data_IF_044493866788
#
_entry.id   IF_044493866788
#
_cell.length_a   1.000
_cell.length_b   1.000
_cell.length_c   1.000
_cell.angle_alpha   90.00
_cell.angle_beta   90.00
_cell.angle_gamma   90.00
#
_symmetry.space_group_name_H-M   'P 1'
#
loop_
_entity.id
_entity.type
_entity.pdbx_description
1 polymer ?
#
# COMPACT_ATOMS: atom_id res chain seq x y z
N UNK A 1 -2.64 -13.90 0.20
CA UNK A 1 -1.88 -13.20 -0.07
C UNK A 1 -1.18 -12.08 0.53
N UNK A 2 0.42 -11.82 0.05
CA UNK A 2 1.19 -10.60 0.39
C UNK A 2 0.18 -9.79 1.30
N UNK A 3 -0.72 -8.72 0.32
CA UNK A 3 -1.36 -7.92 0.90
C UNK A 3 -2.27 -8.13 2.59
N UNK A 4 -3.39 -9.16 2.12
CA UNK A 4 -4.08 -9.74 3.33
C UNK A 4 -3.29 -10.14 4.37
N UNK A 5 -2.42 -10.82 4.27
CA UNK A 5 -1.54 -11.75 5.52
C UNK A 5 -0.62 -10.56 6.18
N UNK A 6 -0.52 -9.40 5.56
CA UNK A 6 0.87 -8.36 6.24
C UNK A 6 0.85 -7.37 6.26
N UNK A 7 -0.54 -6.72 6.07
CA UNK A 7 -1.20 -5.75 5.97
C UNK A 7 -1.97 -5.06 6.95
N UNK A 8 -1.53 -4.15 8.02
CA UNK A 8 -2.67 -4.11 8.87
C UNK A 8 -3.98 -3.69 8.09
N UNK A 9 -4.97 -3.45 8.79
CA UNK A 9 -6.18 -3.51 7.55
C UNK A 9 -6.13 -1.91 7.18
N UNK A 10 -5.62 -1.13 8.41
CA UNK A 10 -5.95 0.21 7.68
C UNK A 10 -5.08 0.52 6.65
N UNK A 11 -3.89 0.16 6.57
CA UNK A 11 -3.01 0.01 5.33
C UNK A 11 -3.54 -1.04 3.81
N UNK A 12 -4.27 -1.84 4.70
CA UNK A 12 -5.03 -2.45 3.21
C UNK A 12 -5.85 -1.43 2.58
N UNK A 13 -7.02 -0.35 3.37
CA UNK A 13 -7.67 0.47 2.88
C UNK A 13 -7.06 1.62 1.81
N UNK A 14 -5.27 1.73 2.66
CA UNK A 14 -4.79 3.00 1.92
C UNK A 14 -4.85 2.03 0.68
N UNK A 15 -3.83 1.12 0.35
CA UNK A 15 -3.51 0.47 -0.64
C UNK A 15 -5.08 0.09 -1.63
N UNK A 16 -5.82 -0.10 -1.41
CA UNK A 16 -7.24 -0.34 -2.55
C UNK A 16 -7.82 1.32 -2.43
N UNK A 17 -7.52 2.47 -2.02
CA UNK A 17 -7.88 3.41 -2.72
C UNK A 17 -6.99 4.16 -3.53
N UNK A 18 -5.73 3.81 -3.25
CA UNK A 18 -4.99 3.88 -4.34
C UNK A 18 -4.74 3.34 -5.19
N UNK A 19 -4.96 2.23 -5.45
CA UNK A 19 -4.62 1.26 -6.41
C UNK A 19 -6.17 2.03 -7.50
N UNK A 20 -7.23 1.94 -7.14
CA UNK A 20 -8.91 2.50 -7.56
C UNK A 20 -8.30 3.47 -8.30
N UNK A 21 -7.36 4.39 -7.77
CA UNK A 21 -7.39 6.29 -8.34
C UNK A 21 -6.41 5.53 -9.47
N UNK A 22 -5.28 4.63 -9.03
CA UNK A 22 -4.23 5.09 -10.28
C UNK A 22 -4.60 4.12 -11.32
N UNK A 23 -5.86 3.51 -11.22
CA UNK A 23 -6.41 2.66 -12.16
C UNK A 23 -7.06 3.10 -13.19
N UNK A 24 -7.73 4.59 -12.67
CA UNK A 24 -8.31 5.56 -13.46
C UNK A 24 -7.21 6.41 -14.06
N UNK A 25 -6.12 6.49 -13.57
CA UNK A 25 -5.15 7.55 -14.56
C UNK A 25 -3.72 6.69 -15.23
N UNK A 26 -4.00 6.04 -15.01
CA UNK A 26 -3.26 5.12 -16.11
C UNK A 26 -3.51 3.75 -16.39
N UNK A 27 -3.07 3.81 -17.61
CA UNK A 27 -3.32 2.35 -18.54
C UNK A 27 -2.66 1.33 -17.64
N UNK A 28 -1.56 0.93 -17.62
CA UNK A 28 -0.30 0.73 -16.68
C UNK A 28 -1.07 -0.25 -15.50
N UNK A 29 -0.96 -1.26 -15.74
CA UNK A 29 -1.42 -2.16 -13.76
C UNK A 29 0.03 -2.15 -13.35
N UNK A 30 1.04 -2.22 -14.01
CA UNK A 30 2.53 -2.31 -13.12
C UNK A 30 2.59 -0.83 -12.41
N UNK A 31 1.88 0.65 -13.25
CA UNK A 31 1.64 1.66 -12.35
C UNK A 31 0.79 1.77 -11.02
N UNK A 32 -0.44 0.97 -11.03
CA UNK A 32 -1.30 0.76 -10.54
C UNK A 32 -0.74 0.27 -9.05
N UNK A 33 -0.17 -0.80 -9.19
CA UNK A 33 0.50 -1.47 -8.05
C UNK A 33 1.62 -0.60 -7.83
N UNK A 34 2.68 0.29 -8.03
CA UNK A 34 3.63 0.99 -7.69
C UNK A 34 2.75 2.28 -6.95
N UNK A 35 1.97 2.56 -7.47
CA UNK A 35 1.53 3.64 -6.73
C UNK A 35 0.69 3.52 -5.39
N UNK A 36 -0.11 1.96 -5.34
CA UNK A 36 -0.64 1.63 -4.43
C UNK A 36 0.22 1.46 -3.23
N UNK A 37 1.30 0.60 -3.95
CA UNK A 37 2.38 0.65 -2.44
C UNK A 37 3.21 1.79 -1.72
N UNK A 38 3.19 3.01 -2.91
CA UNK A 38 3.90 4.10 -2.49
C UNK A 38 2.57 4.58 -1.72
N UNK A 39 1.72 4.63 -1.69
CA UNK A 39 0.46 5.44 -0.63
C UNK A 39 1.04 4.67 0.33
N UNK A 40 1.10 3.67 0.57
CA UNK A 40 1.46 2.57 1.83
C UNK A 40 2.20 2.91 2.49
N UNK A 41 3.50 3.30 1.60
CA UNK A 41 4.97 3.59 1.98
C UNK A 41 4.60 4.69 2.77
N UNK A 42 3.87 5.90 2.20
CA UNK A 42 3.78 7.30 2.77
C UNK A 42 3.37 7.16 4.48
N UNK A 43 2.61 6.11 5.00
CA UNK A 43 1.91 6.57 6.14
C UNK A 43 2.25 4.93 6.81
N UNK A 44 2.88 3.58 6.21
CA UNK A 44 3.81 2.97 7.17
C UNK A 44 5.11 2.18 6.48
N UNK A 45 5.68 1.50 7.70
CA UNK A 45 6.68 1.44 7.22
C UNK A 45 6.94 -0.46 8.10
N UNK A 46 7.84 -0.84 6.98
CA UNK A 46 8.68 -2.43 7.70
C UNK A 46 8.93 -2.33 8.38
N UNK A 47 9.32 -2.75 9.58
CA UNK A 47 10.00 -3.15 11.00
C UNK A 47 11.26 -3.97 10.40
N UNK A 48 11.98 -4.27 11.79
CA UNK A 48 13.11 -5.62 11.51
C UNK A 48 12.09 -6.80 11.70
N UNK A 49 10.94 -6.80 12.05
CA UNK A 49 10.58 -8.03 11.99
C UNK A 49 9.69 -8.77 10.56
N UNK A 50 9.78 -7.91 9.82
CA UNK A 50 9.23 -7.48 8.35
C UNK A 50 7.83 -7.21 8.96
N UNK A 51 7.41 -6.47 10.02
CA UNK A 51 5.80 -6.49 9.53
C UNK A 51 5.78 -4.99 9.25
N UNK A 52 4.19 -4.65 9.00
CA UNK A 52 4.07 -2.81 8.21
C UNK A 52 3.42 -2.61 9.33
N UNK A 53 4.04 -1.25 9.82
CA UNK A 53 3.80 -0.88 10.96
C UNK A 53 3.50 1.12 10.55
N UNK A 54 2.45 1.80 11.44
CA UNK A 54 2.09 2.85 10.93
C UNK A 54 3.38 3.39 11.71
N UNK A 55 3.85 4.74 10.45
CA UNK A 55 4.91 5.76 10.69
C UNK A 55 4.48 6.23 11.73
N UNK A 56 5.28 6.85 12.93
CA UNK A 56 5.41 7.59 13.90
C UNK A 56 5.89 8.99 13.61
N UNK A 57 5.52 10.46 13.81
CA UNK A 57 5.55 11.47 13.43
C UNK A 57 6.68 11.91 14.33
#
# INVERSE_FOLDING_TARGET
>A
DSVKGNLPKHAQEIFLAAFNSASKQYDDESRWFATAWAAVENSYEKNSDGKWVKKSD
#
